data_IF_401554252342
#
_entry.id   IF_401554252342
#
_cell.length_a   1.000
_cell.length_b   1.000
_cell.length_c   1.000
_cell.angle_alpha   90.00
_cell.angle_beta   90.00
_cell.angle_gamma   90.00
#
_symmetry.space_group_name_H-M   'P 1'
#
loop_
_entity.id
_entity.type
_entity.pdbx_description
1 polymer ?
#
# COMPACT_ATOMS: atom_id res chain seq x y z
N UNK A 1 -23.24 -7.39 8.33
CA UNK A 1 -23.64 -7.35 6.98
C UNK A 1 -22.37 -6.17 6.75
N UNK A 2 -21.34 -5.64 7.51
CA UNK A 2 -19.75 -5.34 7.47
C UNK A 2 -18.82 -6.20 6.83
N UNK A 3 -18.90 -7.83 7.82
CA UNK A 3 -18.53 -9.00 7.10
C UNK A 3 -18.67 -9.64 6.16
N UNK A 4 -20.33 -9.37 5.58
CA UNK A 4 -20.83 -9.97 4.69
C UNK A 4 -20.20 -9.28 3.25
N UNK A 5 -20.01 -8.08 3.54
CA UNK A 5 -19.45 -6.95 2.14
C UNK A 5 -17.89 -6.94 2.30
N UNK A 6 -17.56 -7.42 3.04
CA UNK A 6 -16.16 -7.71 3.09
C UNK A 6 -15.75 -8.91 2.57
N UNK A 7 -16.22 -10.06 2.61
CA UNK A 7 -16.24 -11.70 2.24
C UNK A 7 -16.78 -11.48 0.56
N UNK A 8 -17.50 -10.40 0.09
CA UNK A 8 -17.96 -9.86 -1.14
C UNK A 8 -16.56 -9.39 -1.80
N UNK A 9 -16.18 -8.96 -2.05
CA UNK A 9 -14.31 -8.21 -2.14
C UNK A 9 -13.40 -8.96 -2.41
N UNK A 10 -13.45 -9.94 -1.42
CA UNK A 10 -12.59 -10.94 -1.45
C UNK A 10 -13.00 -12.09 -2.70
N UNK A 11 -14.33 -12.25 -2.50
CA UNK A 11 -14.80 -12.81 -3.81
C UNK A 11 -14.71 -12.77 -5.05
N UNK A 12 -14.77 -11.47 -4.88
CA UNK A 12 -14.08 -10.51 -6.65
C UNK A 12 -13.69 -10.32 -6.87
N UNK A 13 -11.99 -10.03 -6.02
CA UNK A 13 -10.56 -10.45 -6.54
C UNK A 13 -10.56 -11.44 -7.88
N UNK A 14 -10.05 -10.32 -8.60
CA UNK A 14 -9.26 -11.51 -9.74
C UNK A 14 -8.40 -12.43 -9.19
N UNK A 15 -8.24 -13.59 -9.92
CA UNK A 15 -7.07 -14.69 -9.36
C UNK A 15 -5.83 -13.98 -9.75
N UNK A 16 -5.10 -14.36 -9.47
CA UNK A 16 -3.79 -14.51 -9.76
C UNK A 16 -2.72 -15.59 -9.87
N UNK A 17 -2.28 -15.99 -10.85
CA UNK A 17 -1.76 -17.53 -10.60
C UNK A 17 -0.86 -17.51 -11.73
N UNK A 18 -0.43 -18.91 -12.53
CA UNK A 18 1.02 -19.12 -12.91
C UNK A 18 0.80 -18.72 -14.09
N UNK A 19 -0.28 -18.26 -14.75
CA UNK A 19 -0.42 -17.51 -16.09
C UNK A 19 -0.13 -16.00 -15.87
N UNK A 20 -0.31 -15.17 -15.00
CA UNK A 20 -0.37 -13.86 -14.92
C UNK A 20 0.78 -13.24 -14.02
N UNK A 21 1.13 -14.13 -13.00
CA UNK A 21 1.76 -13.76 -11.43
C UNK A 21 2.77 -12.97 -11.89
N UNK A 22 4.17 -13.31 -13.19
CA UNK A 22 5.12 -12.94 -13.62
C UNK A 22 4.38 -11.25 -14.25
N UNK A 23 3.91 -10.92 -14.43
CA UNK A 23 3.16 -9.63 -15.04
C UNK A 23 2.64 -8.87 -13.70
N UNK A 24 1.89 -9.75 -12.85
CA UNK A 24 1.41 -8.71 -12.01
C UNK A 24 1.95 -8.43 -10.56
N UNK A 25 2.93 -9.43 -10.34
CA UNK A 25 3.40 -9.69 -8.75
C UNK A 25 4.80 -9.39 -8.96
N UNK A 26 5.52 -8.91 -7.39
CA UNK A 26 7.34 -8.62 -7.18
C UNK A 26 7.55 -9.27 -6.44
N UNK A 27 8.37 -9.93 -6.45
CA UNK A 27 8.63 -10.50 -4.80
C UNK A 27 10.19 -10.18 -4.63
N UNK A 28 10.52 -9.67 -3.18
CA UNK A 28 12.11 -9.28 -3.11
C UNK A 28 12.59 -9.91 -2.02
N UNK A 29 13.80 -9.71 -1.66
CA UNK A 29 14.44 -10.14 -0.57
C UNK A 29 15.84 -8.82 0.03
N UNK A 30 15.82 -8.29 1.19
CA UNK A 30 16.49 -7.83 1.29
C UNK A 30 17.81 -7.97 1.86
N UNK A 31 18.91 -7.42 1.08
CA UNK A 31 20.32 -7.80 1.20
C UNK A 31 20.85 -6.69 2.71
N UNK A 32 21.66 -6.63 2.93
CA UNK A 32 22.99 -5.86 4.05
C UNK A 32 22.78 -4.10 3.34
N UNK A 33 22.33 -3.46 4.36
CA UNK A 33 21.72 -2.01 4.21
C UNK A 33 21.56 -1.47 5.07
N UNK A 34 21.28 0.04 5.45
CA UNK A 34 20.85 0.57 6.67
C UNK A 34 19.31 0.91 7.03
N UNK A 35 19.34 0.49 7.92
CA UNK A 35 17.51 0.60 8.53
C UNK A 35 18.08 1.35 9.33
N UNK A 36 16.81 2.23 10.04
CA UNK A 36 16.41 3.17 11.07
C UNK A 36 17.83 3.41 12.01
N UNK A 37 18.97 4.19 11.08
CA UNK A 37 20.26 4.43 11.31
C UNK A 37 21.35 3.35 11.82
N UNK A 38 20.76 2.27 11.88
CA UNK A 38 21.78 1.36 11.98
C UNK A 38 21.83 0.06 11.14
N UNK A 39 23.82 -0.53 10.86
CA UNK A 39 23.76 -1.46 9.88
C UNK A 39 23.30 -2.69 10.16
N UNK A 40 22.05 -3.04 9.11
CA UNK A 40 21.61 -4.26 9.20
C UNK A 40 22.01 -5.14 8.25
N UNK A 41 22.22 -6.68 8.40
CA UNK A 41 22.42 -7.78 7.58
C UNK A 41 21.67 -8.45 6.32
N UNK A 42 21.86 -8.74 5.57
CA UNK A 42 20.72 -9.32 4.30
C UNK A 42 20.02 -10.25 5.20
N UNK A 43 18.38 -10.50 4.77
CA UNK A 43 17.75 -11.81 5.32
C UNK A 43 18.45 -13.24 5.38
N UNK A 44 18.73 -13.35 4.37
CA UNK A 44 19.76 -14.86 4.57
C UNK A 44 20.79 -15.13 5.62
N UNK A 45 21.43 -14.13 5.31
CA UNK A 45 22.57 -14.01 7.02
C UNK A 45 21.74 -13.94 8.10
N UNK A 46 21.02 -13.21 8.51
CA UNK A 46 20.40 -13.48 9.79
C UNK A 46 19.75 -14.81 9.87
N UNK A 47 18.87 -15.15 8.78
CA UNK A 47 18.37 -16.26 9.29
C UNK A 47 19.37 -17.62 8.84
N UNK A 48 20.75 -17.40 9.03
CA UNK A 48 22.06 -18.41 9.01
C UNK A 48 21.64 -19.30 7.85
N UNK A 49 20.50 -18.63 7.02
CA UNK A 49 20.44 -19.76 5.43
C UNK A 49 20.73 -19.30 4.10
N UNK A 50 22.17 -19.26 3.82
CA UNK A 50 22.48 -18.36 2.42
C UNK A 50 21.41 -18.97 1.24
N UNK A 51 20.81 -20.37 1.10
CA UNK A 51 20.12 -20.41 0.11
C UNK A 51 18.31 -19.96 0.80
N UNK A 52 17.77 -19.38 1.12
CA UNK A 52 16.60 -19.01 1.22
C UNK A 52 15.85 -18.36 0.78
N UNK A 53 14.74 -18.38 -0.09
CA UNK A 53 14.45 -18.36 -1.47
C UNK A 53 12.67 -17.37 -1.05
N UNK A 54 12.96 -17.18 0.49
CA UNK A 54 11.84 -16.73 1.23
C UNK A 54 11.38 -14.93 1.15
N UNK A 55 10.65 -14.45 0.77
CA UNK A 55 10.26 -13.00 0.16
C UNK A 55 9.96 -12.53 1.59
N UNK A 56 10.62 -11.46 1.98
CA UNK A 56 10.48 -10.32 2.67
C UNK A 56 9.81 -9.09 2.01
N UNK A 57 9.46 -9.18 0.70
CA UNK A 57 9.00 -7.30 0.03
C UNK A 57 8.22 -8.11 -0.90
N UNK A 58 6.70 -7.55 -0.90
CA UNK A 58 6.29 -8.10 -2.47
C UNK A 58 5.19 -6.95 -2.58
N UNK A 59 5.28 -6.43 -3.94
CA UNK A 59 4.63 -5.41 -4.35
C UNK A 59 3.92 -6.38 -5.88
N UNK A 60 2.15 -5.88 -5.53
CA UNK A 60 1.61 -6.47 -6.73
C UNK A 60 0.11 -5.75 -6.81
N UNK A 61 -0.34 -5.82 -8.08
CA UNK A 61 -1.63 -5.32 -8.95
C UNK A 61 -2.39 -6.33 -8.92
N UNK A 62 -3.60 -5.97 -7.84
CA UNK A 62 -4.73 -6.45 -7.64
C UNK A 62 -6.00 -5.74 -8.59
N UNK A 63 -7.25 -6.64 -9.13
CA UNK A 63 -8.07 -6.01 -9.29
C UNK A 63 -9.68 -6.95 -8.68
N UNK A 64 -10.65 -5.72 -8.66
CA UNK A 64 -11.90 -6.34 -7.67
C UNK A 64 -12.70 -6.56 -9.08
N UNK A 65 -13.48 -7.43 -9.55
CA UNK A 65 -14.37 -8.01 -10.28
C UNK A 65 -15.81 -7.55 -9.88
N UNK A 66 -15.78 -6.20 -9.56
CA UNK A 66 -17.40 -5.62 -9.07
C UNK A 66 -17.67 -4.27 -9.71
N UNK A 67 -19.15 -4.23 -9.56
CA UNK A 67 -19.64 -2.63 -10.17
C UNK A 67 -18.85 -1.94 -9.34
N UNK A 68 -18.80 -1.44 -7.95
CA UNK A 68 -17.85 -0.41 -7.66
C UNK A 68 -16.38 -0.20 -7.62
N UNK A 69 -15.71 -1.22 -8.07
CA UNK A 69 -14.08 -1.28 -8.71
C UNK A 69 -13.83 -2.07 -10.28
N UNK A 70 -14.95 -1.88 -10.81
CA UNK A 70 -14.31 -2.25 -12.57
C UNK A 70 -13.39 -1.29 -12.50
N UNK A 71 -12.41 -1.80 -13.65
CA UNK A 71 -11.29 -0.52 -14.17
C UNK A 71 -10.24 0.18 -13.07
N UNK A 72 -10.61 -0.04 -11.80
CA UNK A 72 -10.18 0.68 -10.83
C UNK A 72 -8.44 -0.50 -10.49
N UNK A 73 -7.18 -0.08 -10.73
CA UNK A 73 -6.26 -0.96 -10.44
C UNK A 73 -5.81 -0.44 -8.67
N UNK A 74 -5.91 -1.98 -8.31
CA UNK A 74 -5.70 -1.69 -6.70
C UNK A 74 -3.72 -2.15 -6.78
N UNK A 75 -2.51 -1.48 -6.26
CA UNK A 75 -1.34 -1.87 -6.22
C UNK A 75 -1.25 -2.00 -4.61
N UNK A 76 -0.35 -2.93 -4.39
CA UNK A 76 -0.24 -3.44 -2.97
C UNK A 76 1.48 -3.53 -2.91
N UNK A 77 1.69 -2.49 -1.32
CA UNK A 77 3.14 -2.99 -1.60
C UNK A 77 3.72 -2.84 0.23
N UNK A 78 4.48 -4.44 0.15
CA UNK A 78 4.40 -4.22 1.56
C UNK A 78 5.55 -4.87 2.01
N UNK A 79 6.96 -4.85 3.12
CA UNK A 79 7.66 -5.32 2.96
C UNK A 79 9.01 -5.30 4.53
N UNK A 80 9.96 -5.79 4.59
CA UNK A 80 10.84 -5.24 5.99
C UNK A 80 11.76 -4.64 5.87
N UNK A 81 12.50 -4.24 6.06
CA UNK A 81 13.23 -3.19 6.49
C UNK A 81 13.04 -1.81 5.18
N UNK A 82 12.39 -1.75 5.17
CA UNK A 82 11.47 -0.63 4.57
C UNK A 82 12.20 0.71 4.85
N UNK A 83 12.47 2.10 4.95
CA UNK A 83 12.98 3.35 4.80
C UNK A 83 12.02 3.74 6.18
N UNK A 84 10.39 3.36 5.97
CA UNK A 84 9.82 4.03 7.19
C UNK A 84 8.64 2.93 7.45
N UNK A 85 8.46 2.81 8.92
CA UNK A 85 7.28 2.01 9.27
C UNK A 85 5.83 2.84 9.38
N UNK A 86 5.53 2.48 7.82
CA UNK A 86 4.11 2.96 7.63
C UNK A 86 3.24 2.10 7.06
N UNK A 87 2.13 2.47 7.83
CA UNK A 87 0.79 1.99 7.30
C UNK A 87 -0.43 2.62 6.26
N UNK A 88 -0.60 2.63 5.31
CA UNK A 88 -1.53 3.73 4.57
C UNK A 88 -2.24 3.33 3.45
N UNK A 89 -3.18 3.82 3.20
CA UNK A 89 -4.19 3.69 1.61
C UNK A 89 -3.75 4.93 1.30
N UNK A 90 -3.67 4.97 -0.18
CA UNK A 90 -4.06 6.26 -1.08
C UNK A 90 -4.72 5.95 -2.68
N UNK A 91 -5.95 6.90 -2.52
CA UNK A 91 -6.43 7.40 -3.62
C UNK A 91 -6.43 8.28 -4.87
N UNK A 92 -6.04 7.63 -5.60
CA UNK A 92 -5.67 8.48 -6.71
C UNK A 92 -6.93 9.18 -7.25
N UNK A 93 -7.13 9.99 -7.41
CA UNK A 93 -8.24 10.49 -8.18
C UNK A 93 -7.99 10.59 -9.78
N UNK A 94 -8.97 10.21 -10.47
CA UNK A 94 -8.67 10.46 -12.12
C UNK A 94 -8.11 11.86 -12.32
N UNK A 95 -7.35 12.33 -13.50
CA UNK A 95 -6.86 13.71 -13.83
C UNK A 95 -8.15 14.20 -14.91
N UNK A 96 -8.45 15.19 -14.89
CA UNK A 96 -9.61 16.58 -15.02
C UNK A 96 -9.54 15.98 -16.19
N UNK A 97 -10.60 15.61 -17.52
CA UNK A 97 -10.47 15.34 -18.83
C UNK A 97 -10.28 17.05 -19.64
N UNK A 98 -11.21 17.76 -18.97
CA UNK A 98 -10.68 19.45 -19.61
C UNK A 98 -9.68 20.21 -18.58
N UNK A 99 -8.87 20.93 -18.66
CA UNK A 99 -8.72 22.24 -17.75
C UNK A 99 -8.78 23.99 -18.41
N UNK A 100 -10.09 24.24 -18.08
CA UNK A 100 -9.88 25.65 -18.06
C UNK A 100 -9.04 26.88 -17.63
N UNK A 101 -7.79 26.19 -17.33
CA UNK A 101 -7.01 27.17 -16.95
C UNK A 101 -5.75 26.77 -17.92
N UNK A 102 -4.76 28.02 -18.11
CA UNK A 102 -3.90 27.87 -19.09
C UNK A 102 -2.96 27.07 -18.92
N UNK A 103 -1.68 26.73 -19.64
CA UNK A 103 -1.04 25.84 -19.48
C UNK A 103 0.09 26.62 -18.40
N UNK A 104 0.34 28.06 -18.93
CA UNK A 104 1.50 28.90 -17.79
C UNK A 104 1.07 28.94 -16.51
N UNK A 105 -0.46 28.80 -16.29
CA UNK A 105 -0.97 28.35 -14.76
C UNK A 105 -0.40 27.79 -13.82
N UNK A 106 0.22 26.75 -14.70
CA UNK A 106 1.06 25.73 -13.51
C UNK A 106 -0.11 23.98 -14.58
N UNK A 107 1.14 23.16 -13.50
CA UNK A 107 0.27 21.44 -13.88
C UNK A 107 -0.83 21.29 -13.01
N UNK A 108 -1.94 20.72 -13.22
CA UNK A 108 -2.88 20.30 -12.19
C UNK A 108 -2.55 18.77 -12.16
N UNK A 109 -2.19 18.85 -11.01
CA UNK A 109 -1.67 17.35 -10.42
C UNK A 109 -2.90 16.95 -10.00
N UNK A 110 -3.01 15.36 -10.25
CA UNK A 110 -4.45 14.09 -9.65
C UNK A 110 -4.28 14.69 -8.23
N UNK A 111 -5.64 14.77 -8.35
CA UNK A 111 -6.00 15.05 -6.13
C UNK A 111 -5.41 13.88 -5.53
N UNK A 112 -5.08 13.55 -4.63
CA UNK A 112 -4.71 12.03 -3.60
C UNK A 112 -5.62 12.12 -2.46
N UNK A 113 -5.99 11.40 -1.83
CA UNK A 113 -6.40 11.25 -0.24
C UNK A 113 -5.86 9.85 0.10
N UNK A 114 -4.98 10.22 0.95
CA UNK A 114 -4.32 9.31 1.89
C UNK A 114 -5.10 8.96 3.30
N UNK A 115 -5.15 7.97 3.38
CA UNK A 115 -5.82 7.45 4.60
C UNK A 115 -4.55 6.98 5.12
N UNK A 116 -3.88 7.76 6.82
CA UNK A 116 -3.00 7.32 7.26
C UNK A 116 -3.36 6.00 8.21
N UNK A 117 -3.07 4.91 8.47
CA UNK A 117 -2.92 4.08 9.43
C UNK A 117 -2.43 3.68 10.66
N UNK A 118 -1.59 3.96 10.49
CA UNK A 118 0.09 3.46 10.85
C UNK A 118 1.28 4.72 10.73
N UNK A 119 1.96 5.27 11.69
CA UNK A 119 1.89 5.01 13.36
C UNK A 119 0.85 6.28 13.67
N UNK A 120 0.79 6.98 12.75
CA UNK A 120 -0.07 8.33 13.06
C UNK A 120 -1.62 8.38 12.48
N UNK A 121 -2.15 7.83 12.99
CA UNK A 121 -3.70 7.78 12.65
C UNK A 121 -4.25 9.56 12.14
N UNK A 122 -4.40 9.48 10.68
CA UNK A 122 -5.01 10.63 10.06
C UNK A 122 -5.46 10.83 8.36
N UNK A 123 -6.24 11.59 7.91
CA UNK A 123 -6.06 11.98 6.82
C UNK A 123 -5.52 13.21 5.80
N UNK A 124 -5.02 12.97 4.41
CA UNK A 124 -4.46 14.47 4.22
C UNK A 124 -5.02 13.79 3.24
N UNK A 125 -5.48 15.41 2.59
CA UNK A 125 -6.05 15.43 1.20
C UNK A 125 -5.34 16.17 0.40
N UNK A 126 -4.53 15.69 -0.63
CA UNK A 126 -4.12 16.81 -1.62
C UNK A 126 -4.68 17.48 -2.59
N UNK A 127 -4.68 18.60 -2.72
CA UNK A 127 -5.49 19.65 -3.85
C UNK A 127 -5.04 20.81 -4.47
N UNK A 128 -5.26 21.08 -5.76
CA UNK A 128 -4.68 21.69 -6.76
C UNK A 128 -5.06 23.15 -6.18
N UNK A 129 -4.77 24.38 -5.43
CA UNK A 129 -5.79 25.54 -5.38
C UNK A 129 -4.78 26.43 -6.16
N UNK A 130 -5.51 27.61 -6.34
CA UNK A 130 -5.06 29.23 -6.72
C UNK A 130 -3.83 29.26 -5.65
N UNK A 131 -2.55 29.28 -5.98
CA UNK A 131 -1.96 30.76 -5.15
C UNK A 131 -2.33 31.83 -4.90
N UNK A 132 -2.17 32.29 -3.31
CA UNK A 132 -2.88 33.34 -3.04
C UNK A 132 -2.15 34.49 -3.28
N UNK A 133 -2.10 35.84 -3.59
CA UNK A 133 -1.43 37.22 -3.92
C UNK A 133 -1.40 37.47 -5.57
N UNK A 134 -0.74 38.62 -5.52
CA UNK A 134 -0.71 39.55 -7.09
C UNK A 134 -0.44 38.51 -7.83
N UNK A 135 -0.17 38.93 -9.44
CA UNK A 135 0.44 38.20 -10.42
C UNK A 135 -0.26 37.25 -11.54
N UNK A 136 -1.57 37.04 -11.27
CA UNK A 136 -2.18 35.99 -12.03
C UNK A 136 -2.94 34.69 -11.64
N UNK A 137 -3.22 34.08 -12.26
CA UNK A 137 -3.46 32.71 -11.76
C UNK A 137 -2.02 31.63 -11.88
N UNK A 138 -2.26 31.04 -10.38
CA UNK A 138 -1.11 30.46 -10.78
C UNK A 138 -1.51 28.86 -9.95
N UNK A 139 -1.27 28.29 -10.12
CA UNK A 139 -1.44 26.92 -9.60
C UNK A 139 -0.39 25.91 -8.62
N UNK A 140 -0.85 25.68 -7.41
CA UNK A 140 -0.13 25.15 -6.57
C UNK A 140 -1.01 23.99 -5.52
N UNK A 141 -0.24 22.28 -5.97
CA UNK A 141 -0.74 21.11 -4.88
C UNK A 141 -0.69 21.55 -3.42
N UNK A 142 -1.72 21.33 -2.67
CA UNK A 142 -1.32 21.57 -1.57
C UNK A 142 -1.81 20.58 -0.34
N UNK A 143 -1.60 19.87 0.60
CA UNK A 143 -2.76 19.22 1.62
C UNK A 143 -2.97 20.31 2.40
N UNK A 144 -4.51 19.38 3.18
CA UNK A 144 -5.36 19.99 4.26
C UNK A 144 -4.96 18.22 4.53
N UNK A 145 -3.99 18.54 5.85
CA UNK A 145 -3.95 17.29 6.86
C UNK A 145 -4.90 17.53 8.10
N UNK A 146 -4.97 16.72 8.38
CA UNK A 146 -6.13 15.85 9.65
C UNK A 146 -5.30 15.01 11.05
N UNK A 147 -4.42 15.29 11.62
CA UNK A 147 -4.17 14.20 12.29
C UNK A 147 -5.20 14.19 13.74
N UNK A 148 -5.61 12.91 13.72
CA UNK A 148 -6.50 12.25 14.60
C UNK A 148 -5.80 12.07 16.27
N UNK A 149 -4.70 12.34 16.50
CA UNK A 149 -4.41 12.73 17.46
C UNK A 149 -4.47 14.25 18.05
N UNK A 150 -4.03 14.95 17.09
CA UNK A 150 -4.29 16.39 17.40
C UNK A 150 -5.97 17.02 17.20
N UNK A 151 -6.78 16.27 16.90
CA UNK A 151 -8.00 16.74 16.61
C UNK A 151 -9.07 15.76 17.95
N UNK A 152 -8.63 14.49 18.11
CA UNK A 152 -9.24 14.19 19.69
C UNK A 152 -8.62 14.34 20.67
N UNK A 153 -7.25 14.58 20.89
CA UNK A 153 -6.64 14.95 21.86
C UNK A 153 -6.52 14.25 22.83
N UNK A 154 -6.45 12.71 22.38
CA UNK A 154 -6.16 11.56 23.59
C UNK A 154 -5.62 10.49 22.21
N UNK A 155 -4.29 10.03 23.49
CA UNK A 155 -3.43 8.92 23.18
C UNK A 155 -4.38 7.65 22.88
N UNK A 156 -4.56 7.34 21.33
CA UNK A 156 -5.61 6.10 21.62
C UNK A 156 -4.75 5.06 21.98
N UNK A 157 -5.43 4.11 22.92
CA UNK A 157 -4.61 2.64 23.28
C UNK A 157 -4.22 2.06 22.28
N UNK A 158 -3.55 1.00 22.63
CA UNK A 158 -2.95 -0.02 21.97
C UNK A 158 -3.45 -0.95 21.35
N UNK A 159 -3.53 -1.26 20.21
CA UNK A 159 -4.54 -2.04 19.82
C UNK A 159 -4.87 -3.47 19.65
N UNK A 160 -4.08 -3.62 20.58
CA UNK A 160 -3.87 -5.04 21.33
C UNK A 160 -4.97 -5.22 22.85
N UNK A 161 -4.90 -3.85 23.28
CA UNK A 161 -5.69 -3.71 24.59
C UNK A 161 -6.84 -3.23 24.09
N UNK A 162 -7.13 -2.89 23.63
CA UNK A 162 -8.83 -2.58 22.38
C UNK A 162 -9.17 -4.06 21.84
N UNK A 163 -8.26 -4.51 21.50
CA UNK A 163 -8.97 -6.19 20.82
C UNK A 163 -9.03 -7.39 21.93
N UNK A 164 -8.59 -7.03 23.57
CA UNK A 164 -8.77 -7.83 23.94
C UNK A 164 -9.89 -7.25 24.98
N UNK A 165 -10.22 -5.93 25.26
CA UNK A 165 -11.30 -5.29 25.70
C UNK A 165 -12.68 -6.19 24.17
N UNK A 166 -12.53 -6.44 23.58
CA UNK A 166 -13.53 -6.13 22.95
C UNK A 166 -13.85 -8.04 23.02
N UNK A 167 -12.65 -9.03 23.17
CA UNK A 167 -12.91 -10.17 23.76
C UNK A 167 -13.79 -10.52 24.56
N UNK A 168 -12.78 -9.54 25.70
CA UNK A 168 -14.05 -9.73 27.20
C UNK A 168 -15.62 -9.39 27.06
N UNK A 169 -15.83 -8.28 26.11
CA UNK A 169 -17.33 -7.79 25.79
C UNK A 169 -17.61 -8.90 24.73
N UNK A 170 -17.02 -9.41 24.22
CA UNK A 170 -17.69 -10.74 23.33
C UNK A 170 -18.11 -9.85 21.96
N UNK A 171 -17.31 -8.80 21.91
CA UNK A 171 -17.57 -7.99 20.50
C UNK A 171 -16.63 -8.35 19.48
N UNK A 172 -17.20 -8.98 18.56
CA UNK A 172 -16.71 -9.75 17.67
C UNK A 172 -16.54 -8.88 16.29
N UNK A 173 -16.45 -7.37 15.79
CA UNK A 173 -16.71 -6.58 14.80
C UNK A 173 -14.96 -6.72 14.48
N UNK A 174 -14.01 -6.64 15.26
CA UNK A 174 -12.79 -6.21 14.73
C UNK A 174 -12.04 -7.27 14.39
N UNK A 175 -13.07 -8.52 14.88
CA UNK A 175 -12.22 -10.04 14.20
C UNK A 175 -12.88 -10.61 12.95
N UNK A 176 -11.68 -11.13 12.57
CA UNK A 176 -12.26 -11.87 11.12
C UNK A 176 -12.99 -13.15 11.54
N UNK A 177 -13.81 -13.52 10.34
CA UNK A 177 -14.25 -14.53 10.31
C UNK A 177 -13.61 -15.78 9.92
N UNK A 178 -13.73 -16.80 9.74
CA UNK A 178 -13.18 -18.48 8.97
C UNK A 178 -13.23 -18.30 7.75
N UNK A 179 -14.04 -17.64 7.25
CA UNK A 179 -14.72 -17.94 5.64
C UNK A 179 -13.92 -16.69 4.94
N UNK A 180 -13.58 -15.60 5.62
CA UNK A 180 -12.91 -14.41 5.39
C UNK A 180 -11.42 -14.66 5.23
N UNK A 181 -11.05 -15.54 6.05
CA UNK A 181 -9.76 -15.66 6.38
C UNK A 181 -9.65 -17.07 4.97
N UNK A 182 -10.03 -18.00 4.84
CA UNK A 182 -10.50 -19.24 3.81
C UNK A 182 -10.29 -18.17 2.49
N UNK A 183 -10.98 -17.12 2.44
CA UNK A 183 -11.28 -16.09 1.22
C UNK A 183 -9.70 -15.90 0.70
N UNK A 184 -9.29 -14.73 1.56
CA UNK A 184 -7.93 -14.63 1.45
C UNK A 184 -6.89 -14.93 1.24
N UNK A 185 -7.10 -16.37 1.93
CA UNK A 185 -5.49 -17.51 1.41
C UNK A 185 -6.26 -18.10 0.12
N UNK A 186 -7.45 -18.59 -0.47
CA UNK A 186 -7.63 -18.90 -1.37
C UNK A 186 -7.24 -18.26 -2.46
N UNK A 187 -7.21 -16.91 -2.58
CA UNK A 187 -6.94 -15.79 -3.73
C UNK A 187 -5.36 -15.64 -3.28
N UNK A 188 -4.71 -16.15 -1.94
CA UNK A 188 -3.21 -15.53 -2.07
C UNK A 188 -2.39 -16.96 -2.15
N UNK A 189 -2.58 -18.03 -2.18
CA UNK A 189 -2.36 -19.35 -2.74
C UNK A 189 -2.02 -19.22 -3.95
N UNK A 190 -2.31 -19.58 -4.56
CA UNK A 190 -2.12 -19.69 -6.29
C UNK A 190 -0.76 -18.49 -6.40
N UNK A 191 -0.95 -17.76 -5.89
CA UNK A 191 0.17 -16.39 -6.21
C UNK A 191 1.47 -17.03 -5.38
N UNK A 192 1.32 -17.46 -4.32
CA UNK A 192 2.37 -18.26 -3.77
C UNK A 192 2.89 -20.00 -4.80
N UNK A 193 2.02 -20.42 -4.84
CA UNK A 193 2.18 -21.46 -5.83
C UNK A 193 3.06 -21.09 -6.70
N UNK A 194 2.47 -20.09 -7.84
CA UNK A 194 3.22 -19.99 -8.78
C UNK A 194 4.84 -19.31 -8.84
N UNK A 195 4.79 -18.65 -7.45
CA UNK A 195 6.24 -18.33 -7.26
C UNK A 195 7.04 -19.22 -7.22
N UNK A 196 6.71 -20.45 -6.09
CA UNK A 196 7.70 -21.57 -6.09
C UNK A 196 8.12 -22.40 -7.64
N UNK A 197 6.72 -22.27 -8.58
CA UNK A 197 7.01 -23.79 -9.54
C UNK A 197 7.68 -22.44 -10.31
N UNK A 198 8.15 -21.78 -10.34
CA UNK A 198 8.35 -20.90 -11.47
C UNK A 198 10.23 -21.01 -10.84
N UNK A 199 10.30 -21.24 -10.32
CA UNK A 199 11.80 -21.66 -9.87
C UNK A 199 13.08 -20.24 -9.26
N UNK A 200 12.23 -19.13 -9.42
CA UNK A 200 13.10 -17.70 -9.93
C UNK A 200 13.40 -17.37 -8.43
N UNK A 201 14.57 -16.96 -8.33
CA UNK A 201 14.83 -16.34 -6.98
C UNK A 201 14.19 -14.81 -6.29
N UNK A 202 13.99 -14.21 -5.13
CA UNK A 202 13.27 -13.30 -5.12
C UNK A 202 14.27 -11.84 -5.36
N UNK A 203 13.50 -10.90 -5.85
CA UNK A 203 14.63 -9.98 -6.69
C UNK A 203 15.32 -9.38 -5.32
N UNK A 204 16.67 -8.72 -5.48
CA UNK A 204 16.99 -8.14 -4.30
C UNK A 204 16.86 -6.70 -4.13
N UNK A 205 16.87 -5.88 -3.00
CA UNK A 205 16.28 -4.78 -2.60
C UNK A 205 17.82 -4.74 -1.20
N UNK A 206 18.19 -3.34 -1.16
CA UNK A 206 18.76 -3.25 0.16
C UNK A 206 17.84 -2.19 0.68
N UNK A 207 18.26 -3.47 2.00
CA UNK A 207 17.43 -2.78 3.50
C UNK A 207 17.97 -1.30 3.43
N UNK A 208 16.61 -0.36 4.15
CA UNK A 208 16.59 0.93 4.02
C UNK A 208 15.72 1.29 2.87
N UNK A 209 15.80 0.46 1.72
CA UNK A 209 15.02 1.27 0.26
C UNK A 209 13.35 0.70 0.49
N UNK A 210 12.82 1.10 -0.87
CA UNK A 210 11.52 1.21 -0.95
C UNK A 210 11.31 0.04 -1.71
N UNK A 211 12.62 -1.13 -1.54
CA UNK A 211 11.91 -2.52 -2.33
C UNK A 211 12.99 -2.55 -3.62
N UNK A 212 12.43 -3.56 -4.34
CA UNK A 212 13.34 -3.67 -5.64
C UNK A 212 12.73 -2.59 -7.10
N UNK A 213 13.72 -2.65 -7.71
CA UNK A 213 13.08 -2.00 -8.76
C UNK A 213 12.27 -1.83 -9.49
N UNK A 214 11.82 -3.22 -9.48
CA UNK A 214 10.72 -3.69 -10.52
C UNK A 214 9.79 -3.50 -9.74
N UNK A 215 8.98 -3.33 -8.61
CA UNK A 215 8.55 -3.18 -7.51
C UNK A 215 7.85 -1.71 -8.27
N UNK A 216 9.20 -0.87 -8.60
CA UNK A 216 8.29 0.62 -9.69
C UNK A 216 8.20 0.64 -10.76
N UNK A 217 8.48 -0.58 -11.47
CA UNK A 217 8.62 -0.95 -13.02
C UNK A 217 7.55 -1.13 -12.89
N UNK A 218 6.33 -2.27 -11.59
CA UNK A 218 5.03 -2.68 -11.94
C UNK A 218 4.60 -1.55 -11.80
N UNK A 219 4.10 -0.25 -11.26
CA UNK A 219 3.02 0.25 -10.87
C UNK A 219 3.45 1.65 -12.27
N UNK A 220 4.71 1.79 -12.77
CA UNK A 220 4.68 2.93 -13.76
C UNK A 220 4.32 2.39 -15.24
N UNK A 221 4.23 1.09 -15.13
CA UNK A 221 3.76 0.21 -16.41
C UNK A 221 2.31 1.12 -17.11
N UNK A 222 1.33 1.12 -15.80
CA UNK A 222 0.17 2.06 -15.91
C UNK A 222 0.36 3.46 -15.92
N UNK A 223 1.83 4.30 -16.04
CA UNK A 223 1.24 5.71 -16.18
C UNK A 223 1.25 6.46 -14.52
N UNK A 224 1.15 5.39 -13.30
CA UNK A 224 1.40 5.66 -12.11
C UNK A 224 2.65 5.67 -11.04
N UNK A 225 2.90 5.95 -10.01
CA UNK A 225 3.62 6.12 -9.12
C UNK A 225 3.30 5.52 -7.72
N UNK A 226 4.40 4.86 -7.04
CA UNK A 226 4.02 4.60 -5.58
C UNK A 226 4.47 6.16 -4.69
N UNK A 227 3.10 6.33 -3.65
CA UNK A 227 3.33 7.30 -2.44
C UNK A 227 4.55 6.88 -1.80
N UNK A 228 5.40 7.81 -2.16
CA UNK A 228 6.71 7.54 -0.59
C UNK A 228 7.45 8.79 0.05
N UNK A 229 6.30 9.59 0.00
CA UNK A 229 5.58 11.28 0.42
C UNK A 229 5.94 10.42 2.20
N UNK A 230 7.14 10.60 2.91
CA UNK A 230 7.31 10.29 3.88
C UNK A 230 7.31 11.36 5.18
N UNK A 231 6.34 12.46 5.25
CA UNK A 231 6.04 13.13 5.93
C UNK A 231 5.02 13.91 6.35
#
# INVERSE_FOLDING_TARGET
AVRDEKLKVLHSLKPIDDSNAAQLTVRGQYRAGVAEGASVPGYPEELGNSKSNTETFVALKAEIANWRWAGVPFYLRTGKRLPSRVSEIVVTFKPVPHSIFSPDSGTLSQNRLVLRLQPDEGVKLWLTIKHPGPGGLRLRHVPLDMSFAEAFGVQQPDAYERLLLDVVRGNPTLFMRRDEVEAAWRWAGPILAAWADSGEAPRPYTAGSWGPSAAVALIERDGRTWNEDSE
#
